data_IF_349489923445
#
_entry.id   IF_349489923445
#
_cell.length_a   1.000
_cell.length_b   1.000
_cell.length_c   1.000
_cell.angle_alpha   90.00
_cell.angle_beta   90.00
_cell.angle_gamma   90.00
#
_symmetry.space_group_name_H-M   'P 1'
#
loop_
_entity.id
_entity.type
_entity.pdbx_description
1 polymer ?
#
# COMPACT_ATOMS: atom_id res chain seq x y z
N UNK A 1 -3.29 -33.76 -17.24
CA UNK A 1 -1.85 -33.26 -17.11
C UNK A 1 -1.22 -34.20 -18.27
N UNK A 2 0.03 -34.28 -19.08
CA UNK A 2 0.20 -34.84 -19.64
C UNK A 2 1.96 -34.95 -19.44
N UNK A 3 2.38 -36.39 -18.87
CA UNK A 3 3.94 -36.37 -19.13
C UNK A 3 4.09 -35.39 -20.04
N UNK A 4 5.54 -34.40 -19.82
CA UNK A 4 6.69 -34.00 -20.67
C UNK A 4 7.94 -33.76 -19.59
N UNK A 5 8.98 -34.70 -19.96
CA UNK A 5 10.08 -34.37 -19.14
C UNK A 5 10.83 -33.03 -19.69
N UNK A 6 10.92 -33.31 -21.27
CA UNK A 6 11.68 -32.23 -21.55
C UNK A 6 11.14 -30.61 -20.88
N UNK A 7 10.23 -30.34 -20.78
CA UNK A 7 9.68 -29.08 -20.90
C UNK A 7 9.82 -29.38 -19.29
N UNK A 8 9.76 -30.48 -17.99
CA UNK A 8 9.97 -30.66 -16.85
C UNK A 8 11.98 -30.20 -16.30
N UNK A 9 12.53 -30.44 -17.36
CA UNK A 9 14.13 -30.25 -17.34
C UNK A 9 14.29 -28.70 -17.74
N UNK A 10 13.49 -28.56 -18.61
CA UNK A 10 13.59 -26.77 -19.16
C UNK A 10 13.23 -26.10 -17.92
N UNK A 11 12.20 -26.18 -17.05
CA UNK A 11 11.92 -25.47 -15.90
C UNK A 11 12.64 -25.55 -14.86
N UNK A 12 13.36 -26.63 -14.71
CA UNK A 12 13.72 -26.84 -13.53
C UNK A 12 15.81 -26.19 -13.65
N UNK A 13 16.32 -26.23 -14.94
CA UNK A 13 17.13 -25.59 -15.63
C UNK A 13 16.99 -23.92 -15.01
N UNK A 14 16.01 -23.40 -15.45
CA UNK A 14 15.60 -21.75 -15.23
C UNK A 14 15.19 -21.48 -13.55
N UNK A 15 14.62 -22.33 -12.97
CA UNK A 15 14.60 -22.51 -11.26
C UNK A 15 15.58 -22.88 -10.53
N UNK A 16 16.83 -23.03 -11.17
CA UNK A 16 18.11 -23.76 -10.85
C UNK A 16 19.17 -22.46 -10.82
N UNK A 17 18.94 -21.37 -11.33
CA UNK A 17 19.48 -20.12 -11.36
C UNK A 17 19.81 -19.56 -9.89
N UNK A 18 21.07 -18.95 -9.98
CA UNK A 18 21.35 -18.18 -8.39
C UNK A 18 20.71 -17.27 -8.26
N UNK A 19 19.79 -16.21 -9.36
CA UNK A 19 19.44 -15.00 -9.27
C UNK A 19 18.10 -15.49 -10.18
N UNK A 20 16.56 -14.99 -9.35
CA UNK A 20 15.51 -14.66 -10.18
C UNK A 20 15.05 -13.25 -10.24
N UNK A 21 16.17 -12.12 -11.04
CA UNK A 21 15.63 -11.45 -11.50
C UNK A 21 15.53 -12.18 -13.34
N UNK A 22 14.30 -11.57 -13.95
CA UNK A 22 13.84 -11.65 -14.63
C UNK A 22 12.96 -13.03 -15.06
N UNK A 23 12.71 -13.67 -14.03
CA UNK A 23 12.18 -15.00 -13.89
C UNK A 23 10.72 -15.25 -14.75
N UNK A 24 10.12 -14.39 -14.74
CA UNK A 24 8.88 -14.04 -15.20
C UNK A 24 9.40 -14.60 -16.78
N UNK A 25 10.03 -13.83 -17.43
CA UNK A 25 10.18 -13.58 -19.11
C UNK A 25 10.91 -14.79 -19.15
N UNK A 26 11.70 -15.60 -18.35
CA UNK A 26 12.41 -16.49 -18.36
C UNK A 26 11.72 -17.72 -18.71
N UNK A 27 10.35 -17.85 -17.72
CA UNK A 27 9.75 -19.19 -17.64
C UNK A 27 8.08 -18.72 -18.82
N UNK A 28 7.66 -17.87 -19.06
CA UNK A 28 7.16 -17.46 -19.94
C UNK A 28 7.91 -16.52 -21.00
N UNK A 29 8.44 -16.83 -21.67
CA UNK A 29 9.23 -15.80 -22.77
C UNK A 29 8.14 -15.40 -23.96
N UNK A 30 7.05 -15.72 -24.40
CA UNK A 30 6.31 -15.50 -24.90
C UNK A 30 5.26 -14.04 -24.28
N UNK A 31 5.33 -14.05 -22.57
CA UNK A 31 4.41 -13.15 -22.45
C UNK A 31 4.71 -11.53 -22.67
N UNK A 32 3.85 -10.77 -22.54
CA UNK A 32 4.12 -9.21 -23.63
C UNK A 32 3.84 -8.19 -22.34
N UNK A 33 3.35 -8.46 -21.16
CA UNK A 33 2.84 -7.45 -20.14
C UNK A 33 2.64 -8.56 -18.59
N UNK A 34 2.70 -7.41 -17.94
CA UNK A 34 1.91 -8.67 -16.42
C UNK A 34 0.88 -7.42 -16.08
N UNK A 35 -0.34 -7.89 -16.12
CA UNK A 35 -1.49 -7.27 -15.68
C UNK A 35 -1.65 -7.33 -14.07
N UNK A 36 -1.43 -6.46 -13.69
CA UNK A 36 -1.59 -6.40 -12.29
C UNK A 36 -2.21 -5.18 -11.07
N UNK A 37 -2.40 -4.75 -10.08
CA UNK A 37 -2.96 -3.44 -9.64
C UNK A 37 -1.50 -2.36 -9.00
N UNK A 38 -0.90 -1.95 -9.68
CA UNK A 38 0.43 -0.87 -8.73
C UNK A 38 -0.12 0.00 -8.67
N UNK A 39 -1.41 0.59 -8.29
CA UNK A 39 -1.84 1.69 -7.94
C UNK A 39 -1.82 1.76 -6.38
N UNK A 40 -1.91 2.96 -5.44
CA UNK A 40 -2.59 3.33 -4.12
C UNK A 40 -0.88 1.88 -3.20
N UNK A 41 -1.99 1.51 -2.14
CA UNK A 41 -0.98 0.26 -1.63
C UNK A 41 -0.15 -0.41 -2.45
N UNK A 42 -0.94 -0.87 -3.48
CA UNK A 42 0.51 -1.81 -4.33
C UNK A 42 1.24 -1.43 -5.24
N UNK A 43 1.24 0.15 -5.08
CA UNK A 43 2.43 1.07 -5.58
C UNK A 43 4.26 0.11 -5.05
N UNK A 44 3.96 -0.33 -3.88
CA UNK A 44 4.87 -0.96 -2.99
C UNK A 44 5.24 -1.80 -3.65
N UNK A 45 5.02 -2.50 -4.11
CA UNK A 45 5.51 -4.17 -5.04
C UNK A 45 6.13 -3.75 -6.13
N UNK A 46 5.83 -2.26 -6.59
CA UNK A 46 6.31 -2.23 -8.27
C UNK A 46 7.32 -2.46 -8.65
N UNK A 47 8.51 -1.92 -7.51
CA UNK A 47 10.46 -2.46 -7.53
C UNK A 47 10.22 -3.91 -7.44
N UNK A 48 9.85 -4.78 -7.13
CA UNK A 48 10.17 -6.25 -6.88
C UNK A 48 9.41 -6.84 -8.04
N UNK A 49 8.01 -6.44 -8.49
CA UNK A 49 7.35 -6.86 -9.74
C UNK A 49 8.54 -6.82 -11.21
N UNK A 50 9.44 -5.72 -11.59
CA UNK A 50 10.14 -5.06 -12.16
C UNK A 50 11.49 -5.99 -11.98
N UNK A 51 11.80 -6.69 -10.61
CA UNK A 51 13.08 -7.22 -10.80
C UNK A 51 12.45 -8.65 -11.23
N UNK A 52 11.49 -9.00 -11.24
CA UNK A 52 11.15 -10.63 -11.58
C UNK A 52 10.79 -10.81 -12.84
N UNK A 53 10.48 -9.49 -12.95
CA UNK A 53 9.58 -9.37 -14.69
C UNK A 53 10.44 -8.84 -15.87
N UNK A 54 11.77 -8.57 -15.74
CA UNK A 54 12.87 -8.54 -16.47
C UNK A 54 12.17 -7.67 -17.66
N UNK A 55 12.04 -6.30 -16.96
CA UNK A 55 11.44 -4.89 -17.85
C UNK A 55 9.74 -5.50 -18.76
N UNK A 56 8.96 -6.39 -18.77
CA UNK A 56 8.31 -6.41 -18.88
C UNK A 56 7.05 -5.16 -18.26
N UNK A 57 6.07 -4.70 -19.33
CA UNK A 57 5.31 -3.67 -18.98
C UNK A 57 4.57 -4.07 -17.73
N UNK A 58 4.18 -3.23 -17.16
CA UNK A 58 3.11 -3.53 -15.53
C UNK A 58 2.25 -2.81 -15.85
N UNK A 59 0.60 -3.11 -16.39
CA UNK A 59 -0.25 -2.67 -16.58
C UNK A 59 -1.56 -2.83 -15.82
N UNK A 60 -1.64 -1.50 -14.97
CA UNK A 60 -3.01 -1.69 -13.80
C UNK A 60 -4.55 -1.73 -15.43
N UNK A 61 -5.02 -2.27 -15.83
CA UNK A 61 -5.63 -1.95 -17.25
C UNK A 61 -7.26 -1.25 -16.37
N UNK A 62 -7.36 -1.52 -15.43
CA UNK A 62 -9.24 -1.29 -14.83
C UNK A 62 -9.24 -0.78 -13.23
N UNK A 63 -9.74 0.33 -13.09
CA UNK A 63 -10.41 0.55 -11.15
C UNK A 63 -11.81 0.07 -11.73
N UNK A 64 -11.91 -0.77 -10.21
CA UNK A 64 -13.05 -1.27 -9.91
C UNK A 64 -13.41 -1.81 -8.25
N UNK A 65 -14.48 -1.75 -7.53
CA UNK A 65 -14.72 -2.16 -6.52
C UNK A 65 -15.87 -3.13 -6.51
N UNK A 66 -16.09 -3.64 -4.84
CA UNK A 66 -17.31 -4.42 -4.95
C UNK A 66 -18.50 -3.83 -5.16
N UNK A 67 -18.81 -2.62 -4.81
CA UNK A 67 -19.63 -1.78 -5.18
C UNK A 67 -20.04 -1.21 -6.36
N UNK A 68 -19.11 -1.53 -7.53
CA UNK A 68 -19.22 -1.14 -8.90
C UNK A 68 -17.70 -1.23 -9.84
N UNK A 69 -17.69 -1.44 -11.16
CA UNK A 69 -16.65 -1.37 -12.12
C UNK A 69 -16.55 0.28 -12.18
N UNK A 70 -15.95 0.54 -12.00
CA UNK A 70 -15.98 2.21 -12.33
C UNK A 70 -15.14 3.16 -13.44
N UNK A 71 -14.11 2.72 -14.02
CA UNK A 71 -12.84 2.57 -14.64
C UNK A 71 -11.78 1.71 -15.32
N UNK A 72 -11.53 2.49 -16.60
CA UNK A 72 -10.37 1.74 -17.45
C UNK A 72 -9.29 2.96 -17.55
N UNK A 73 -8.07 2.10 -17.53
CA UNK A 73 -6.88 2.88 -18.31
C UNK A 73 -6.98 2.81 -19.63
N UNK A 74 -7.17 3.91 -19.93
CA UNK A 74 -6.83 3.89 -21.35
C UNK A 74 -5.50 4.00 -21.76
N UNK A 75 -4.52 4.32 -21.44
CA UNK A 75 -3.21 4.59 -21.72
C UNK A 75 -2.60 3.21 -20.75
N UNK A 76 -2.05 2.37 -21.76
CA UNK A 76 -2.35 0.68 -20.73
C UNK A 76 -0.83 0.73 -20.63
N UNK A 77 0.05 1.50 -21.07
CA UNK A 77 1.76 1.80 -21.37
C UNK A 77 2.33 2.87 -20.69
N UNK A 78 1.91 3.50 -19.29
CA UNK A 78 1.89 4.24 -18.85
C UNK A 78 2.43 3.77 -17.80
N UNK A 79 3.50 5.08 -16.70
CA UNK A 79 4.25 4.32 -15.84
C UNK A 79 2.99 4.03 -14.97
N UNK A 80 3.66 3.08 -13.94
CA UNK A 80 3.27 2.80 -12.72
C UNK A 80 2.74 3.59 -12.16
N UNK A 81 3.43 4.89 -11.84
CA UNK A 81 3.12 6.07 -10.59
C UNK A 81 2.25 6.93 -11.35
N UNK A 82 1.74 7.12 -12.68
CA UNK A 82 1.10 7.80 -13.34
C UNK A 82 -0.40 7.60 -13.89
N UNK A 83 -0.95 6.13 -13.47
CA UNK A 83 -1.91 5.27 -13.68
C UNK A 83 -3.21 6.13 -13.34
N UNK A 84 -3.81 6.88 -15.06
CA UNK A 84 -5.20 7.73 -14.73
C UNK A 84 -5.96 6.26 -15.08
N UNK A 85 -7.72 6.42 -14.57
CA UNK A 85 -8.74 5.20 -14.88
C UNK A 85 -9.72 6.50 -15.62
N UNK A 86 -9.91 6.19 -16.58
CA UNK A 86 -10.83 6.91 -17.18
C UNK A 86 -12.99 6.48 -17.03
N UNK A 87 -12.80 6.76 -16.73
CA UNK A 87 -14.89 6.45 -15.85
C UNK A 87 -15.36 6.14 -16.80
N UNK A 88 -16.31 4.72 -16.37
CA UNK A 88 -17.52 4.28 -17.51
C UNK A 88 -18.76 5.03 -17.45
N UNK A 89 -19.06 5.62 -17.54
CA UNK A 89 -20.22 6.41 -17.46
C UNK A 89 -21.64 5.79 -17.38
N UNK A 90 -21.29 4.60 -17.65
CA UNK A 90 -22.66 3.79 -18.27
C UNK A 90 -22.84 2.60 -16.60
N UNK A 91 -21.46 2.21 -16.02
CA UNK A 91 -21.34 0.94 -15.03
C UNK A 91 -22.23 1.35 -13.99
N UNK A 92 -22.43 2.61 -13.22
CA UNK A 92 -23.14 3.18 -11.75
C UNK A 92 -23.44 4.41 -12.37
N UNK A 93 -24.25 5.33 -11.76
CA UNK A 93 -24.08 7.05 -11.88
C UNK A 93 -23.14 6.68 -10.12
N UNK A 94 -22.12 7.86 -10.44
CA UNK A 94 -20.95 8.20 -10.21
C UNK A 94 -21.56 9.65 -9.22
N UNK A 95 -21.13 10.24 -8.49
CA UNK A 95 -21.21 11.35 -7.90
C UNK A 95 -19.75 11.80 -7.26
N UNK A 96 -19.15 13.05 -6.75
CA UNK A 96 -18.22 12.96 -6.28
C UNK A 96 -17.95 14.14 -5.04
N UNK A 97 -17.40 14.11 -3.80
CA UNK A 97 -17.73 14.75 -2.74
C UNK A 97 -16.24 15.22 -2.79
N UNK A 98 -16.13 16.90 -3.09
CA UNK A 98 -14.63 17.34 -2.44
C UNK A 98 -13.98 17.26 -1.36
N UNK A 99 -13.00 17.02 -1.49
CA UNK A 99 -11.97 17.20 -0.33
C UNK A 99 -10.62 17.91 -0.45
N UNK A 100 -10.39 18.75 0.52
CA UNK A 100 -9.68 19.30 0.98
C UNK A 100 -8.24 19.57 1.24
N UNK A 101 -7.25 18.75 0.79
CA UNK A 101 -6.20 18.31 1.45
C UNK A 101 -5.72 19.56 2.50
N UNK A 102 -5.85 20.67 2.00
CA UNK A 102 -4.44 21.97 2.42
C UNK A 102 -5.35 22.30 3.67
N UNK A 103 -6.39 22.13 4.35
CA UNK A 103 -7.01 22.56 5.65
C UNK A 103 -7.76 21.14 6.44
N UNK A 104 -6.75 21.07 7.66
CA UNK A 104 -6.94 20.45 8.76
C UNK A 104 -8.26 20.97 9.99
N UNK A 105 -9.61 21.72 9.03
CA UNK A 105 -10.18 22.49 9.62
C UNK A 105 -11.80 21.96 9.03
N UNK A 106 -12.37 20.50 9.02
CA UNK A 106 -13.66 20.42 8.52
C UNK A 106 -14.29 21.46 8.96
N UNK A 107 -15.29 22.29 7.92
CA UNK A 107 -16.15 23.43 7.76
C UNK A 107 -16.66 22.03 7.41
N UNK A 108 -17.82 21.78 7.52
CA UNK A 108 -19.22 20.97 7.54
C UNK A 108 -20.14 22.05 7.21
N UNK A 109 -19.75 22.48 6.10
CA UNK A 109 -20.48 23.04 4.69
C UNK A 109 -20.87 22.64 4.17
N UNK A 110 -22.02 22.25 3.66
CA UNK A 110 -23.02 21.23 3.38
C UNK A 110 -21.90 21.04 1.75
N UNK A 111 -21.18 20.53 1.63
CA UNK A 111 -20.29 20.32 0.06
C UNK A 111 -21.12 19.14 -0.46
N UNK A 112 -21.86 20.11 -1.42
CA UNK A 112 -22.64 19.23 -2.35
C UNK A 112 -21.68 18.32 -2.99
N UNK A 113 -22.20 16.57 -3.60
CA UNK A 113 -21.69 15.99 -4.09
C UNK A 113 -21.64 16.70 -5.50
N UNK A 114 -20.14 17.04 -6.22
CA UNK A 114 -20.75 17.25 -7.96
C UNK A 114 -20.94 15.69 -8.95
N UNK A 115 -21.36 15.46 -9.87
CA UNK A 115 -21.99 14.82 -10.79
C UNK A 115 -20.32 14.76 -11.78
N UNK A 116 -20.25 13.48 -11.84
CA UNK A 116 -19.34 13.27 -13.26
C UNK A 116 -18.25 13.88 -13.60
N UNK A 117 -19.24 14.53 -14.65
CA UNK A 117 -18.65 16.13 -15.68
C UNK A 117 -18.72 17.30 -15.25
N UNK A 118 -18.51 17.32 -13.81
CA UNK A 118 -18.87 18.56 -13.14
C UNK A 118 -17.24 19.09 -12.39
N UNK A 119 -16.62 17.61 -11.94
CA UNK A 119 -15.35 17.58 -11.48
C UNK A 119 -14.23 18.69 -12.04
N UNK A 120 -13.40 19.09 -10.93
CA UNK A 120 -12.55 20.15 -11.97
C UNK A 120 -10.72 19.39 -11.74
N UNK A 121 -9.94 19.47 -12.90
CA UNK A 121 -8.34 18.89 -12.84
C UNK A 121 -7.84 19.63 -11.63
N UNK A 122 -6.82 19.12 -10.98
CA UNK A 122 -6.07 19.03 -10.56
C UNK A 122 -6.77 19.13 -8.78
N UNK A 123 -7.87 19.01 -8.51
CA UNK A 123 -9.37 18.63 -7.57
C UNK A 123 -8.87 16.96 -7.21
N UNK A 124 -9.49 17.21 -5.68
CA UNK A 124 -9.60 15.60 -4.78
C UNK A 124 -10.81 15.55 -4.62
N UNK A 125 -11.62 14.27 -4.73
CA UNK A 125 -12.45 13.80 -4.42
C UNK A 125 -12.96 12.65 -3.76
N UNK A 126 -13.92 12.65 -2.87
CA UNK A 126 -14.26 11.13 -2.31
C UNK A 126 -15.57 10.57 -3.06
N UNK A 127 -15.30 9.33 -3.77
CA UNK A 127 -16.28 8.88 -4.85
C UNK A 127 -17.56 8.18 -3.46
N UNK A 128 -18.28 8.88 -4.47
CA UNK A 128 -19.89 8.06 -4.39
C UNK A 128 -20.21 7.31 -5.41
N UNK A 129 -21.23 6.21 -4.98
CA UNK A 129 -21.39 5.22 -5.80
C UNK A 129 -23.25 5.43 -5.57
N UNK A 130 -23.89 4.97 -6.77
CA UNK A 130 -25.49 4.58 -6.76
C UNK A 130 -25.53 3.77 -8.33
N UNK A 131 -25.52 2.48 -7.90
CA UNK A 131 -25.69 1.17 -8.68
C UNK A 131 -26.74 0.45 -8.53
N UNK A 132 -27.05 0.04 -9.82
CA UNK A 132 -28.14 -1.34 -10.33
C UNK A 132 -28.21 -2.54 -9.11
N UNK A 133 -27.61 -2.68 -8.39
CA UNK A 133 -27.53 -3.51 -7.07
C UNK A 133 -28.49 -2.88 -5.93
N UNK A 134 -28.58 -1.70 -6.20
CA UNK A 134 -29.44 -1.02 -4.65
C UNK A 134 -28.52 0.17 -3.64
N UNK A 135 -27.75 0.32 -4.08
CA UNK A 135 -26.62 1.21 -3.45
C UNK A 135 -26.95 2.64 -4.10
N UNK A 136 -27.38 3.43 -3.12
CA UNK A 136 -27.39 4.59 -3.40
C UNK A 136 -27.00 5.47 -2.37
N UNK A 137 -25.99 6.93 -3.31
CA UNK A 137 -24.96 7.54 -2.93
C UNK A 137 -24.48 7.04 -2.30
N UNK A 138 -23.74 5.80 -1.91
CA UNK A 138 -22.84 4.96 -1.66
C UNK A 138 -21.57 5.86 -1.31
N UNK A 139 -20.79 5.98 0.23
CA UNK A 139 -19.40 6.52 0.06
C UNK A 139 -18.44 4.73 0.17
N UNK A 140 -17.91 4.94 -0.97
CA UNK A 140 -17.04 3.89 -1.35
C UNK A 140 -15.52 4.09 -0.34
N UNK A 141 -14.94 5.61 -0.23
CA UNK A 141 -13.77 5.66 0.85
C UNK A 141 -12.85 6.10 0.20
N UNK A 142 -12.99 5.88 -1.35
CA UNK A 142 -11.36 6.16 -1.79
C UNK A 142 -11.65 7.73 -2.06
N UNK A 143 -10.50 8.23 -2.35
CA UNK A 143 -10.02 9.49 -2.69
C UNK A 143 -9.44 9.23 -4.53
N UNK A 144 -9.91 10.21 -5.46
CA UNK A 144 -9.64 10.08 -6.77
C UNK A 144 -8.56 11.55 -6.68
N UNK A 145 -7.97 11.80 -7.56
CA UNK A 145 -7.13 13.27 -7.92
C UNK A 145 -7.86 13.01 -9.47
N UNK A 146 -8.40 14.52 -10.14
CA UNK A 146 -8.63 14.44 -11.88
C UNK A 146 -7.35 14.63 -11.91
N UNK A 147 -6.96 13.60 -13.08
CA UNK A 147 -5.47 13.95 -13.59
C UNK A 147 -5.90 14.85 -15.19
N UNK A 148 -6.94 14.47 -15.72
CA UNK A 148 -7.35 15.08 -17.07
C UNK A 148 -8.64 14.20 -17.77
N UNK A 149 -9.15 14.37 -18.70
CA UNK A 149 -10.31 14.19 -19.60
C UNK A 149 -9.66 13.45 -20.67
N UNK A 150 -10.87 12.36 -20.99
CA UNK A 150 -11.07 11.97 -22.37
C UNK A 150 -11.96 12.10 -23.03
N UNK A 151 -12.41 12.91 -24.06
CA UNK A 151 -12.98 13.95 -24.74
C UNK A 151 -14.31 14.66 -23.52
N UNK A 152 -15.28 14.39 -23.10
CA UNK A 152 -15.74 14.72 -21.88
C UNK A 152 -15.73 14.08 -20.83
N UNK A 153 -15.21 12.79 -20.61
CA UNK A 153 -14.84 11.79 -19.35
C UNK A 153 -14.32 12.17 -18.60
N UNK A 154 -14.05 12.30 -17.63
CA UNK A 154 -13.07 12.30 -16.59
C UNK A 154 -12.08 11.38 -15.75
N UNK A 155 -10.61 11.47 -16.08
CA UNK A 155 -9.83 10.53 -15.66
C UNK A 155 -9.21 11.20 -14.03
N UNK A 156 -8.76 9.96 -13.09
CA UNK A 156 -8.55 9.92 -12.14
C UNK A 156 -7.35 8.94 -11.73
N UNK A 157 -6.63 9.49 -10.95
CA UNK A 157 -5.23 8.99 -10.44
C UNK A 157 -5.88 8.66 -9.11
N UNK A 158 -5.49 7.58 -8.68
CA UNK A 158 -6.06 6.76 -7.29
C UNK A 158 -4.90 7.34 -6.56
N UNK A 159 -5.79 8.06 -5.26
CA UNK A 159 -4.77 8.49 -4.43
C UNK A 159 -4.38 7.78 -2.85
N UNK A 160 -5.56 7.55 -2.51
CA UNK A 160 -5.74 6.80 -1.04
C UNK A 160 -7.13 6.64 -0.55
N UNK A 161 -7.13 5.43 0.05
CA UNK A 161 -8.72 5.46 0.98
C UNK A 161 -8.72 6.04 1.90
N UNK A 162 -9.81 6.69 2.24
CA UNK A 162 -10.13 7.80 3.77
C UNK A 162 -10.35 6.65 4.80
N UNK A 163 -9.75 5.91 4.91
CA UNK A 163 -9.63 5.05 6.63
C UNK A 163 -8.47 5.28 7.55
N UNK A 164 -9.15 6.28 8.19
CA UNK A 164 -7.70 6.38 9.58
C UNK A 164 -7.43 5.01 10.15
N UNK A 165 -5.93 4.54 9.66
CA UNK A 165 -5.62 3.14 10.13
C UNK A 165 -5.01 3.12 11.74
N UNK A 166 -4.52 4.58 12.19
CA UNK A 166 -3.98 4.21 13.58
C UNK A 166 -4.09 5.52 13.85
N UNK A 167 -4.36 6.00 15.12
CA UNK A 167 -4.92 6.61 16.19
C UNK A 167 -4.62 6.37 17.42
N UNK A 168 -3.96 7.30 18.44
CA UNK A 168 -3.50 7.09 19.76
C UNK A 168 -4.52 7.47 20.77
N UNK A 169 -4.25 9.09 20.17
CA UNK A 169 -5.22 10.50 21.31
C UNK A 169 -6.03 10.65 19.41
N UNK A 170 -5.50 12.37 19.45
CA UNK A 170 -6.19 13.14 18.52
C UNK A 170 -5.80 13.02 17.27
N UNK A 171 -4.28 12.28 16.74
CA UNK A 171 -4.10 11.99 15.98
C UNK A 171 -4.85 11.03 15.01
N UNK A 172 -5.06 11.49 13.77
CA UNK A 172 -5.41 10.57 12.55
C UNK A 172 -4.11 10.02 11.58
N UNK A 173 -3.95 8.96 11.52
CA UNK A 173 -2.83 8.37 10.68
C UNK A 173 -3.72 7.82 9.25
N UNK A 174 -3.52 8.34 8.19
CA UNK A 174 -4.18 7.43 6.95
C UNK A 174 -3.63 6.66 6.35
N UNK A 175 -3.80 5.98 5.71
CA UNK A 175 -3.22 4.81 5.28
C UNK A 175 -2.16 5.49 4.07
N UNK A 176 -2.28 6.43 3.36
CA UNK A 176 -0.97 7.39 2.08
C UNK A 176 0.17 7.62 3.30
N UNK A 177 -0.11 8.23 4.42
CA UNK A 177 0.57 9.02 5.60
C UNK A 177 1.63 7.75 5.91
N UNK A 178 0.62 6.71 6.38
CA UNK A 178 2.02 5.58 6.64
C UNK A 178 2.81 5.08 5.90
N UNK A 179 2.21 4.68 4.78
CA UNK A 179 2.90 4.82 3.20
C UNK A 179 3.67 5.46 2.88
N UNK A 180 4.08 7.07 3.31
CA UNK A 180 4.78 7.83 3.16
C UNK A 180 5.85 7.77 3.56
N UNK A 181 5.26 7.84 5.30
CA UNK A 181 6.87 7.73 6.23
C UNK A 181 7.55 6.30 5.73
N UNK A 182 6.70 5.25 5.56
CA UNK A 182 7.74 3.93 5.00
C UNK A 182 8.65 4.07 4.02
N UNK A 183 8.37 4.90 3.05
CA UNK A 183 9.19 5.11 1.51
C UNK A 183 9.87 5.95 2.69
N UNK A 184 9.90 7.23 3.06
CA UNK A 184 10.62 7.95 3.44
C UNK A 184 12.07 7.31 4.14
N UNK A 185 11.36 6.12 5.39
CA UNK A 185 12.07 5.47 6.13
C UNK A 185 13.20 4.44 5.19
N UNK A 186 12.50 3.81 4.26
CA UNK A 186 12.98 2.72 3.53
C UNK A 186 14.29 3.30 2.85
N UNK A 187 14.08 4.58 2.29
CA UNK A 187 15.68 5.18 1.59
C UNK A 187 16.82 4.95 2.25
N UNK A 188 17.07 4.91 3.58
CA UNK A 188 17.78 4.90 4.60
C UNK A 188 18.69 3.62 4.18
N UNK A 189 17.50 2.50 4.13
CA UNK A 189 18.04 0.94 3.95
C UNK A 189 18.30 0.39 2.66
N UNK A 190 17.90 1.19 1.41
CA UNK A 190 18.54 1.22 0.08
C UNK A 190 19.92 0.66 -0.07
N UNK A 191 20.99 1.87 0.33
CA UNK A 191 22.51 2.16 0.45
C UNK A 191 23.26 0.70 0.94
N UNK A 192 21.79 0.41 1.75
CA UNK A 192 22.80 -1.10 2.63
C UNK A 192 22.34 -2.79 1.86
N UNK A 193 21.76 -2.12 1.01
CA UNK A 193 21.02 -3.46 0.17
C UNK A 193 20.18 -4.33 0.70
N UNK A 194 19.34 -3.54 1.66
CA UNK A 194 17.76 -4.59 2.31
C UNK A 194 16.88 -4.18 1.44
N UNK A 195 16.06 -4.69 1.46
CA UNK A 195 14.91 -4.76 0.72
C UNK A 195 13.38 -5.24 1.49
N UNK A 196 12.60 -3.62 1.49
CA UNK A 196 11.38 -4.23 2.51
C UNK A 196 10.12 -5.04 1.81
N UNK A 197 9.91 -5.92 2.03
CA UNK A 197 8.98 -7.18 1.45
C UNK A 197 8.07 -6.44 1.89
N UNK A 198 7.34 -6.84 3.11
CA UNK A 198 6.16 -6.34 3.53
C UNK A 198 6.42 -5.32 4.72
N UNK A 199 4.88 -4.51 5.23
CA UNK A 199 4.88 -4.09 6.45
C UNK A 199 3.27 -4.07 6.44
N UNK A 200 3.00 -4.04 8.00
CA UNK A 200 1.86 -3.40 8.49
C UNK A 200 2.14 -3.09 9.55
N UNK A 201 1.10 -2.48 10.52
CA UNK A 201 1.03 -1.57 11.68
C UNK A 201 -0.29 -1.58 12.46
N UNK A 202 0.36 -1.59 13.77
CA UNK A 202 -0.82 -1.38 14.91
C UNK A 202 -0.71 -0.56 15.83
N UNK A 203 -2.18 0.03 16.21
CA UNK A 203 -1.91 1.17 17.72
C UNK A 203 -1.64 0.29 18.86
N UNK A 204 -0.35 0.84 19.48
CA UNK A 204 -0.54 0.06 20.98
C UNK A 204 -0.14 0.63 21.82
N UNK A 205 -1.83 0.29 22.34
CA UNK A 205 -2.42 1.21 23.72
C UNK A 205 -2.02 0.26 25.04
N UNK A 206 -1.87 -0.66 24.95
CA UNK A 206 -1.29 -1.27 26.49
C UNK A 206 -0.46 -0.46 27.69
N UNK A 207 0.24 0.60 27.15
CA UNK A 207 1.28 0.96 27.49
C UNK A 207 0.56 2.56 27.63
N UNK A 208 0.87 3.59 28.69
CA UNK A 208 0.24 4.91 28.59
C UNK A 208 1.81 5.91 28.71
N UNK A 209 1.47 6.64 27.62
CA UNK A 209 1.28 6.87 26.77
C UNK A 209 1.65 6.16 25.76
N UNK A 210 0.03 5.16 24.77
CA UNK A 210 0.44 4.32 23.77
C UNK A 210 0.50 4.87 22.59
N UNK A 211 1.66 4.12 21.81
CA UNK A 211 2.47 4.61 20.20
C UNK A 211 1.95 3.59 19.17
N UNK A 212 2.69 4.17 18.24
CA UNK A 212 2.83 3.04 17.04
C UNK A 212 3.42 2.10 16.72
N UNK A 213 3.33 0.62 16.29
CA UNK A 213 4.56 -0.76 15.88
C UNK A 213 4.34 -0.91 14.50
N UNK A 214 5.38 -0.74 13.74
CA UNK A 214 5.10 -0.61 12.41
C UNK A 214 6.01 -1.66 12.25
N UNK A 215 5.40 -3.35 12.27
CA UNK A 215 6.10 -4.63 11.09
C UNK A 215 6.60 -4.32 10.25
N UNK A 216 8.16 -4.76 10.10
CA UNK A 216 9.05 -4.74 8.37
C UNK A 216 9.63 -6.35 8.47
N UNK A 217 9.06 -6.89 7.40
CA UNK A 217 9.46 -7.88 6.88
C UNK A 217 10.91 -7.52 5.38
N UNK A 218 12.23 -7.71 6.28
CA UNK A 218 13.01 -7.12 5.40
C UNK A 218 14.07 -8.25 4.72
N UNK A 219 14.54 -8.30 3.47
CA UNK A 219 15.21 -9.06 2.55
C UNK A 219 16.61 -8.52 2.30
N UNK A 220 17.38 -8.78 2.84
CA UNK A 220 19.04 -8.49 1.95
C UNK A 220 19.25 -8.91 0.70
N UNK A 221 19.60 -8.11 -0.42
CA UNK A 221 20.06 -8.30 -1.80
C UNK A 221 21.31 -9.79 -1.77
N UNK A 222 21.14 -10.32 -2.73
CA UNK A 222 21.88 -11.12 -3.04
C UNK A 222 23.44 -11.31 -2.94
N UNK A 223 24.26 -11.52 -2.23
CA UNK A 223 25.66 -11.49 -1.14
C UNK A 223 25.87 -10.87 0.09
N UNK A 224 24.57 -9.97 0.58
CA UNK A 224 24.56 -9.57 2.06
C UNK A 224 23.66 -10.52 3.09
N UNK A 225 23.37 -12.03 2.77
CA UNK A 225 22.59 -12.37 3.82
C UNK A 225 23.48 -12.62 5.10
N UNK A 226 24.36 -12.60 5.72
CA UNK A 226 25.21 -12.10 6.50
C UNK A 226 24.93 -10.81 7.58
N UNK A 227 24.91 -9.72 6.51
CA UNK A 227 24.28 -8.35 7.11
C UNK A 227 23.39 -7.84 8.26
N UNK A 228 24.34 -7.74 9.60
CA UNK A 228 23.32 -7.35 10.71
C UNK A 228 22.60 -5.97 10.72
N UNK A 229 21.41 -5.82 10.88
CA UNK A 229 21.14 -4.30 10.84
C UNK A 229 21.23 -3.67 12.08
N UNK A 230 21.86 -2.28 11.14
CA UNK A 230 22.84 -1.70 12.40
C UNK A 230 21.60 -0.85 13.29
N UNK A 231 21.58 -0.60 14.89
CA UNK A 231 20.59 -0.52 15.14
C UNK A 231 20.56 1.12 15.16
N UNK A 232 21.35 1.66 15.26
CA UNK A 232 21.71 3.10 14.94
C UNK A 232 20.76 3.37 13.87
N UNK A 233 20.81 2.63 12.52
CA UNK A 233 20.13 2.95 11.51
C UNK A 233 18.36 2.60 11.13
N UNK A 234 18.16 1.33 12.19
CA UNK A 234 17.22 1.27 12.34
C UNK A 234 16.31 2.08 13.09
N UNK A 235 16.83 2.64 14.52
CA UNK A 235 16.36 3.92 14.94
C UNK A 235 15.95 5.25 14.65
N UNK A 236 17.29 5.44 13.50
CA UNK A 236 16.74 6.92 12.38
C UNK A 236 16.05 6.37 11.50
N UNK A 237 15.57 5.20 10.86
CA UNK A 237 14.42 4.80 10.48
C UNK A 237 13.07 5.23 11.07
N UNK A 238 13.01 4.87 12.24
CA UNK A 238 11.78 5.51 13.16
C UNK A 238 11.51 6.51 13.11
N UNK A 239 12.94 7.40 13.73
CA UNK A 239 12.54 8.98 13.83
C UNK A 239 12.05 9.42 11.99
N UNK A 240 12.54 8.81 10.89
CA UNK A 240 12.40 9.45 9.69
C UNK A 240 10.91 9.00 9.56
N UNK A 241 10.37 8.13 9.69
CA UNK A 241 9.11 7.92 9.81
C UNK A 241 8.23 9.02 10.65
N UNK A 242 8.76 9.14 11.77
CA UNK A 242 8.00 10.46 12.88
C UNK A 242 8.22 11.50 12.66
N UNK A 243 8.88 11.72 11.70
CA UNK A 243 9.43 13.40 11.24
C UNK A 243 8.02 13.57 9.83
N UNK A 244 7.92 12.44 8.88
CA UNK A 244 7.18 12.53 7.77
C UNK A 244 5.68 12.18 8.04
N UNK A 245 5.38 11.70 9.47
CA UNK A 245 4.07 11.93 9.94
C UNK A 245 3.60 13.15 9.95
N UNK A 246 2.12 13.58 9.81
CA UNK A 246 1.64 14.96 10.15
C UNK A 246 1.84 15.35 11.25
N UNK A 247 1.07 16.97 11.37
CA UNK A 247 1.70 17.58 12.45
C UNK A 247 1.11 17.52 13.96
N UNK A 248 -0.13 16.76 13.59
CA UNK A 248 -0.96 16.54 15.09
C UNK A 248 -0.39 15.28 15.50
N UNK A 249 0.14 14.38 14.83
CA UNK A 249 1.06 12.94 15.37
C UNK A 249 2.16 13.93 16.02
N UNK A 250 3.53 14.69 15.35
CA UNK A 250 4.54 15.34 15.79
C UNK A 250 4.00 15.98 17.03
N UNK A 251 3.23 16.83 17.28
CA UNK A 251 2.50 17.72 18.08
C UNK A 251 2.37 16.91 19.38
N UNK A 252 1.56 15.81 19.22
CA UNK A 252 1.42 15.11 20.44
C UNK A 252 2.56 14.19 20.94
N UNK A 253 3.65 13.51 19.97
CA UNK A 253 4.82 13.15 20.04
C UNK A 253 5.51 13.99 21.33
N UNK A 254 5.25 15.75 21.15
CA UNK A 254 6.25 16.75 21.67
C UNK A 254 5.73 16.79 23.07
N UNK A 255 4.24 16.82 23.18
CA UNK A 255 3.46 16.71 24.05
C UNK A 255 3.58 15.46 24.74
N UNK A 256 4.02 14.37 24.57
CA UNK A 256 4.17 13.50 25.55
C UNK A 256 2.86 12.30 25.43
N UNK A 257 1.70 12.92 24.21
CA UNK A 257 0.69 11.83 24.41
C UNK A 257 0.68 10.97 23.71
N UNK A 258 1.93 10.40 22.54
CA UNK A 258 1.75 9.53 22.20
C UNK A 258 3.37 9.14 22.65
N UNK A 259 4.09 7.79 22.59
CA UNK A 259 5.25 7.41 22.82
C UNK A 259 6.04 6.91 21.30
N UNK A 260 7.39 6.80 21.94
CA UNK A 260 7.91 6.73 20.40
C UNK A 260 7.48 5.75 19.60
N UNK A 261 7.67 5.94 17.82
CA UNK A 261 7.52 5.06 17.51
C UNK A 261 8.18 3.48 17.28
N UNK A 262 7.98 2.89 17.16
CA UNK A 262 8.25 1.32 17.38
C UNK A 262 8.03 0.67 16.02
N UNK A 263 9.56 0.61 15.17
CA UNK A 263 9.36 -0.90 14.27
C UNK A 263 10.09 -1.71 14.70
N UNK A 264 9.33 -2.89 14.71
CA UNK A 264 9.40 -4.03 14.97
C UNK A 264 9.39 -5.07 13.89
N UNK A 265 10.70 -5.77 13.46
CA UNK A 265 11.43 -6.17 12.35
C UNK A 265 11.17 -7.95 12.99
N UNK A 266 10.43 -8.23 11.97
CA UNK A 266 9.94 -9.99 11.52
C UNK A 266 10.78 -10.45 11.04
N UNK A 267 10.73 -12.43 10.93
CA UNK A 267 11.88 -13.42 10.41
C UNK A 267 11.00 -12.81 8.90
N UNK A 268 11.86 -13.36 7.89
CA UNK A 268 11.19 -13.79 6.24
C UNK A 268 10.21 -14.68 6.69
N UNK A 269 9.38 -14.60 5.49
CA UNK A 269 8.00 -15.95 5.91
C UNK A 269 6.63 -15.36 7.18
N UNK A 270 7.42 -14.05 7.82
CA UNK A 270 6.22 -14.35 9.14
C UNK A 270 4.73 -13.50 8.32
N UNK A 271 4.94 -12.57 7.38
CA UNK A 271 3.67 -12.11 6.58
C UNK A 271 2.77 -13.56 5.82
N UNK A 272 3.38 -14.74 5.25
CA UNK A 272 2.72 -15.37 4.47
C UNK A 272 2.00 -16.33 5.42
N UNK A 273 3.04 -16.49 6.60
CA UNK A 273 2.19 -17.26 8.18
C UNK A 273 0.86 -16.24 8.45
N UNK A 274 1.02 -15.32 8.33
CA UNK A 274 -0.32 -14.20 8.90
C UNK A 274 -1.29 -14.27 7.51
N UNK A 275 -1.03 -14.26 5.93
CA UNK A 275 -1.68 -14.72 5.22
C UNK A 275 -2.42 -15.81 5.18
N UNK A 276 -1.41 -17.01 5.79
CA UNK A 276 -2.16 -18.69 5.89
C UNK A 276 -3.26 -18.22 6.92
N UNK A 277 -3.21 -17.64 7.97
CA UNK A 277 -4.13 -17.28 9.51
C UNK A 277 -5.48 -17.02 8.67
N UNK A 278 -5.71 -16.21 8.20
CA UNK A 278 -6.98 -15.97 7.55
C UNK A 278 -7.32 -16.46 6.15
N UNK A 279 -6.57 -17.27 5.62
CA UNK A 279 -7.29 -18.66 4.63
C UNK A 279 -8.66 -19.14 5.49
N UNK A 280 -8.37 -19.90 6.48
CA UNK A 280 -9.60 -20.73 7.23
C UNK A 280 -10.32 -19.75 7.74
N UNK A 281 -10.23 -18.27 7.66
CA UNK A 281 -11.34 -17.54 8.33
C UNK A 281 -12.09 -17.24 7.06
N UNK A 282 -12.18 -17.73 6.25
CA UNK A 282 -12.88 -17.29 4.74
C UNK A 282 -12.11 -16.20 3.73
N UNK A 283 -11.34 -15.66 4.14
CA UNK A 283 -10.21 -15.12 3.06
C UNK A 283 -10.04 -15.87 1.61
N UNK A 284 -10.33 -15.20 0.52
CA UNK A 284 -9.89 -15.52 -0.75
C UNK A 284 -8.69 -15.35 -0.78
N UNK A 285 -7.82 -15.87 -1.39
CA UNK A 285 -6.19 -16.36 -1.11
C UNK A 285 -5.96 -15.64 -2.16
N UNK A 286 -7.19 -15.30 -3.47
CA UNK A 286 -6.76 -14.62 -4.52
C UNK A 286 -6.98 -13.01 -4.19
N UNK A 287 -7.89 -12.12 -3.06
CA UNK A 287 -8.10 -11.04 -3.03
C UNK A 287 -7.47 -10.80 -1.91
N UNK A 288 -6.60 -11.79 -0.95
CA UNK A 288 -5.72 -10.99 -0.10
C UNK A 288 -4.49 -10.46 -0.27
N UNK A 289 -4.73 -8.98 0.40
CA UNK A 289 -4.03 -7.98 0.81
C UNK A 289 -3.11 -7.87 1.60
N UNK A 290 -1.68 -7.65 2.13
CA UNK A 290 -1.48 -7.55 3.55
C UNK A 290 -2.41 -6.01 4.10
N UNK A 291 -3.01 -6.27 5.04
CA UNK A 291 -3.85 -5.07 5.72
C UNK A 291 -2.58 -3.99 6.17
N UNK A 292 -2.43 -2.67 5.73
CA UNK A 292 -1.76 -1.99 6.42
C UNK A 292 -1.66 -1.70 7.60
N UNK A 293 -2.94 -1.57 8.28
CA UNK A 293 -2.82 -2.05 10.01
C UNK A 293 -3.71 -3.16 10.62
N UNK A 294 -3.54 -3.41 11.38
CA UNK A 294 -4.21 -4.84 11.99
C UNK A 294 -4.43 -4.78 13.75
N UNK A 295 -5.83 -4.85 13.55
CA UNK A 295 -6.66 -4.48 15.01
C UNK A 295 -7.20 -6.55 14.96
N UNK A 296 -6.79 -6.93 14.85
CA UNK A 296 -7.18 -8.51 15.50
C UNK A 296 -5.78 -9.00 16.02
N UNK A 297 -6.18 -9.14 17.96
CA UNK A 297 -5.02 -9.52 18.33
C UNK A 297 -4.10 -10.99 18.24
N UNK A 298 -5.11 -11.79 17.65
CA UNK A 298 -4.50 -13.39 17.25
C UNK A 298 -3.44 -12.87 15.82
N UNK A 299 -3.88 -11.78 14.85
CA UNK A 299 -3.00 -11.20 13.62
C UNK A 299 -1.41 -10.62 14.16
N UNK A 300 -1.65 -10.30 15.54
CA UNK A 300 -0.77 -9.26 16.41
C UNK A 300 0.21 -10.41 17.11
N UNK A 301 -0.55 -11.12 17.32
CA UNK A 301 0.33 -12.42 18.19
C UNK A 301 0.98 -13.34 17.32
N UNK A 302 0.27 -13.39 16.28
CA UNK A 302 1.39 -14.20 14.86
C UNK A 302 2.74 -13.04 14.58
N UNK A 303 2.40 -12.08 14.60
CA UNK A 303 3.91 -11.06 14.16
C UNK A 303 4.65 -11.18 14.94
N UNK A 304 3.95 -10.97 17.01
CA UNK A 304 4.80 -10.14 17.61
C UNK A 304 5.68 -11.88 17.82
N UNK A 305 5.07 -13.18 17.87
CA UNK A 305 6.31 -14.40 17.98
C UNK A 305 7.42 -14.66 16.96
N UNK A 306 6.96 -13.75 16.01
CA UNK A 306 8.00 -13.64 14.79
C UNK A 306 8.98 -12.27 15.04
N UNK A 307 9.09 -11.65 15.91
CA UNK A 307 10.18 -10.52 15.89
C UNK A 307 11.15 -11.09 16.14
N UNK A 308 12.44 -10.19 15.30
CA UNK A 308 13.67 -10.83 15.41
C UNK A 308 14.37 -9.57 16.48
N UNK A 309 13.82 -8.32 16.12
CA UNK A 309 14.19 -7.11 16.62
C UNK A 309 13.31 -5.86 17.06
N UNK A 310 13.59 -5.00 18.04
CA UNK A 310 12.81 -4.16 17.94
C UNK A 310 13.03 -2.90 18.27
N UNK A 311 12.97 -1.75 17.63
CA UNK A 311 13.70 -0.45 17.24
C UNK A 311 12.72 0.55 17.91
N UNK A 312 13.11 2.03 18.69
CA UNK A 312 12.38 3.08 18.72
C UNK A 312 13.12 4.59 18.54
N UNK A 313 12.49 5.11 17.61
CA UNK A 313 12.42 6.28 18.01
C UNK A 313 13.44 7.04 18.98
N UNK A 314 14.64 7.58 18.36
CA UNK A 314 15.84 7.96 19.37
C UNK A 314 15.55 9.50 19.89
N UNK A 315 15.01 10.60 18.96
CA UNK A 315 14.42 11.41 19.32
C UNK A 315 13.00 11.65 19.06
N UNK A 316 12.62 13.52 19.48
CA UNK A 316 11.58 13.48 19.47
C UNK A 316 11.40 14.31 18.19
N UNK A 317 9.98 14.40 17.06
CA UNK A 317 10.00 14.78 15.77
C UNK A 317 10.06 16.04 15.52
N UNK A 318 10.80 17.43 15.01
CA UNK A 318 10.23 18.30 15.02
C UNK A 318 9.19 19.16 14.22
#
# INVERSE_FOLDING_TARGET
MKPNPQLADSIQNICACKSWEGMIKKLWPKAKLISAVTTGVMSQYVETLEFYSGGLPLVSGFYACSEAFCGINLEILTQPSHVSYTFLPNMAYFEFLPVNKDTLTMSQEDIEPVDLIHVKLDRYYELLVTSAAGLYRYKVGDVLKVSGFHNSTPQFEFVERQNVILSIDSDKTIESDLLKAVTEAKTLLDPLGFILRECTSYAHTSTIPGHYVIFWELKAREGNDGQELDPKIMAECCYRMEESLNYIYRSNRKQNAIAALEISVVKQGSFDALMDSYVPLGASMSQYKTPSCIKSKEAIDILDSKVIAKFFSPKIPM
#
